data_IF_152594171670
#
_entry.id   IF_152594171670
#
_cell.length_a   1.000
_cell.length_b   1.000
_cell.length_c   1.000
_cell.angle_alpha   90.00
_cell.angle_beta   90.00
_cell.angle_gamma   90.00
#
_symmetry.space_group_name_H-M   'P 1'
#
loop_
_entity.id
_entity.type
_entity.pdbx_description
1 polymer ?
#
# COMPACT_ATOMS: atom_id res chain seq x y z
N UNK A 1 -12.32 -5.98 4.47
CA UNK A 1 -13.30 -7.53 5.05
C UNK A 1 -12.00 -8.93 5.51
N UNK A 2 -12.64 -9.51 6.52
CA UNK A 2 -11.79 -10.78 6.87
C UNK A 2 -12.74 -11.56 6.91
N UNK A 3 -11.75 -13.13 5.72
CA UNK A 3 -12.68 -14.18 5.91
C UNK A 3 -11.98 -15.67 6.41
N UNK A 4 -12.66 -16.20 7.56
CA UNK A 4 -11.72 -17.10 8.12
C UNK A 4 -11.84 -18.57 6.77
N UNK A 5 -10.66 -18.93 6.49
CA UNK A 5 -10.54 -19.59 5.52
C UNK A 5 -10.32 -21.03 6.63
N UNK A 6 -9.58 -21.01 7.78
CA UNK A 6 -9.67 -22.25 8.34
C UNK A 6 -9.48 -21.68 10.36
N UNK A 7 -9.91 -22.45 10.95
CA UNK A 7 -9.33 -21.87 12.55
C UNK A 7 -8.21 -21.48 12.85
N UNK A 8 -7.17 -21.27 11.74
CA UNK A 8 -5.71 -20.57 11.67
C UNK A 8 -5.75 -19.55 10.79
N UNK A 9 -6.42 -20.10 9.60
CA UNK A 9 -5.91 -18.74 8.67
C UNK A 9 -7.39 -18.16 8.03
N UNK A 10 -6.79 -16.32 8.01
CA UNK A 10 -7.41 -15.15 7.84
C UNK A 10 -6.78 -15.02 6.11
N UNK A 11 -8.04 -14.62 5.25
CA UNK A 11 -8.10 -14.21 4.42
C UNK A 11 -8.32 -12.62 4.40
N UNK A 12 -7.92 -11.80 3.80
CA UNK A 12 -8.13 -10.23 3.99
C UNK A 12 -7.78 -9.84 2.48
N UNK A 13 -9.26 -9.78 1.83
CA UNK A 13 -9.36 -9.05 0.41
C UNK A 13 -9.08 -7.76 0.99
N UNK A 14 -9.01 -6.47 -0.05
CA UNK A 14 -8.93 -5.03 0.28
C UNK A 14 -8.99 -4.46 -1.06
N UNK A 15 -10.00 -3.40 -1.82
CA UNK A 15 -10.23 -3.14 -2.55
C UNK A 15 -9.76 -1.16 -2.28
N UNK A 16 -9.30 -0.42 -2.75
CA UNK A 16 -8.93 0.86 -2.38
C UNK A 16 -8.72 1.98 -3.74
N UNK A 17 -10.21 2.92 -3.80
CA UNK A 17 -9.77 3.50 -4.90
C UNK A 17 -10.31 5.40 -4.61
N UNK A 18 -9.43 5.86 -5.36
CA UNK A 18 -9.58 7.35 -4.73
C UNK A 18 -9.56 7.86 -6.17
N UNK A 19 -10.35 9.42 -5.66
CA UNK A 19 -11.00 10.51 -6.85
C UNK A 19 -10.69 11.54 -6.27
N UNK A 20 -9.72 12.60 -6.99
CA UNK A 20 -9.52 14.14 -6.42
C UNK A 20 -9.94 14.57 -7.86
N UNK A 21 -10.85 15.36 -7.68
CA UNK A 21 -11.70 16.29 -8.54
C UNK A 21 -11.43 17.99 -8.14
N UNK A 22 -11.10 18.61 -9.66
CA UNK A 22 -10.97 20.00 -9.25
C UNK A 22 -12.66 20.58 -8.97
N UNK A 23 -13.18 21.31 -7.77
CA UNK A 23 -14.38 22.11 -7.68
C UNK A 23 -14.61 23.38 -8.51
N UNK A 24 -13.60 23.97 -9.25
CA UNK A 24 -13.07 25.05 -9.60
C UNK A 24 -12.38 24.55 -10.58
N UNK A 25 -12.12 24.56 -12.42
CA UNK A 25 -11.79 24.38 -13.06
C UNK A 25 -10.14 25.54 -13.35
N UNK A 26 -10.70 26.60 -13.47
CA UNK A 26 -9.70 27.91 -13.07
C UNK A 26 -8.80 27.66 -12.19
N UNK A 27 -8.89 26.99 -11.36
CA UNK A 27 -8.05 26.94 -9.85
C UNK A 27 -7.02 25.89 -9.85
N UNK A 28 -8.07 24.65 -10.75
CA UNK A 28 -6.98 23.21 -11.17
C UNK A 28 -7.17 22.67 -9.08
N UNK A 29 -6.46 21.53 -9.49
CA UNK A 29 -6.62 20.61 -8.06
C UNK A 29 -5.28 21.02 -7.31
N UNK A 30 -5.71 21.30 -6.07
CA UNK A 30 -4.73 21.54 -5.11
C UNK A 30 -3.66 20.46 -5.52
N UNK A 31 -2.33 20.98 -5.34
CA UNK A 31 -0.77 19.96 -5.28
C UNK A 31 -0.84 18.99 -4.55
N UNK A 32 -1.35 19.43 -2.97
CA UNK A 32 -1.03 18.77 -1.71
C UNK A 32 -2.25 17.60 -1.11
N UNK A 33 -3.19 17.39 -2.56
CA UNK A 33 -4.38 17.05 -2.06
C UNK A 33 -4.14 15.23 -2.68
N UNK A 34 -3.25 15.16 -3.85
CA UNK A 34 -2.45 14.31 -4.96
C UNK A 34 -2.38 12.85 -3.97
N UNK A 35 -2.54 11.94 -4.73
CA UNK A 35 -2.24 10.92 -4.06
C UNK A 35 -0.91 10.37 -4.55
N UNK A 36 0.03 9.79 -3.33
CA UNK A 36 1.28 9.05 -4.09
C UNK A 36 1.34 7.94 -3.97
N UNK A 37 1.50 6.75 -5.16
CA UNK A 37 1.68 5.16 -4.72
C UNK A 37 2.91 5.08 -4.91
N UNK A 38 2.99 3.69 -3.58
CA UNK A 38 4.25 2.79 -3.30
C UNK A 38 4.99 2.99 -2.11
N UNK A 39 5.21 2.01 -1.62
CA UNK A 39 6.27 2.08 -0.30
C UNK A 39 4.98 1.43 0.89
N UNK A 40 5.42 2.04 2.24
CA UNK A 40 4.87 1.31 3.55
C UNK A 40 3.49 2.06 3.57
N UNK A 41 3.39 3.27 3.32
CA UNK A 41 2.73 4.54 3.37
C UNK A 41 3.06 5.16 4.52
N UNK A 42 4.52 5.00 5.25
CA UNK A 42 4.76 5.74 6.25
C UNK A 42 5.18 6.83 5.96
N UNK A 43 4.59 8.04 5.57
CA UNK A 43 4.74 9.13 4.80
C UNK A 43 5.30 10.30 5.62
N UNK A 44 6.23 9.46 6.77
CA UNK A 44 6.97 10.05 7.78
C UNK A 44 8.14 11.28 7.36
N UNK A 45 8.42 11.10 6.28
CA UNK A 45 8.98 11.92 6.22
C UNK A 45 8.74 12.97 5.07
N UNK A 46 7.76 13.61 4.58
CA UNK A 46 7.39 14.66 4.11
C UNK A 46 5.88 15.23 5.19
N UNK A 47 6.36 16.03 5.81
CA UNK A 47 5.63 16.83 6.72
C UNK A 47 4.18 17.88 6.12
N UNK A 48 4.64 17.59 4.82
CA UNK A 48 3.60 18.39 3.40
C UNK A 48 2.30 17.82 3.40
N UNK A 49 1.82 17.16 4.28
CA UNK A 49 0.41 16.49 4.24
C UNK A 49 0.08 15.55 2.79
N UNK A 50 0.66 15.50 2.51
CA UNK A 50 0.71 14.59 1.12
C UNK A 50 0.10 13.11 1.17
N UNK A 51 -0.89 12.56 0.57
CA UNK A 51 -1.48 11.16 1.06
C UNK A 51 -0.90 10.20 0.00
N UNK A 52 0.28 9.22 0.63
CA UNK A 52 0.68 8.44 0.72
C UNK A 52 -0.26 7.26 0.79
N UNK A 53 -0.38 6.13 -0.34
CA UNK A 53 -1.17 5.13 -0.42
C UNK A 53 0.15 3.79 -0.78
N UNK A 54 -0.12 2.91 0.24
CA UNK A 54 0.83 2.27 0.72
C UNK A 54 1.14 0.67 -0.98
N UNK A 55 1.89 0.61 -1.38
CA UNK A 55 1.97 -0.55 -2.48
C UNK A 55 3.09 -1.06 -1.91
N UNK A 56 3.31 -2.46 -1.01
CA UNK A 56 4.98 -2.99 -0.82
C UNK A 56 5.20 -3.30 -2.07
N UNK A 57 7.08 -3.81 -1.69
CA UNK A 57 7.68 -4.12 -3.24
C UNK A 57 7.31 -3.11 -4.19
N UNK A 58 7.72 -1.85 -4.00
CA UNK A 58 8.05 -0.66 -4.38
C UNK A 58 8.76 0.26 -3.90
N UNK A 59 9.65 1.31 -3.78
CA UNK A 59 10.04 2.71 -2.85
C UNK A 59 8.45 3.46 -2.64
N UNK A 60 8.57 4.11 -1.84
CA UNK A 60 8.03 5.10 -1.28
C UNK A 60 7.71 5.91 -2.65
N UNK A 61 6.36 5.99 -2.54
CA UNK A 61 6.15 7.09 -3.82
C UNK A 61 6.57 6.58 -5.17
N UNK A 62 6.63 5.82 -5.59
CA UNK A 62 7.58 5.48 -6.62
C UNK A 62 6.75 5.74 -8.04
N UNK A 63 5.41 5.25 -7.80
CA UNK A 63 4.22 4.60 -8.79
C UNK A 63 3.85 5.96 -9.09
N UNK A 64 4.10 6.94 -8.72
CA UNK A 64 3.12 8.08 -8.84
C UNK A 64 4.34 8.81 -9.24
N UNK A 65 3.53 10.17 -10.20
CA UNK A 65 4.31 11.16 -10.93
C UNK A 65 4.79 12.01 -10.18
N UNK A 66 5.69 13.05 -9.94
CA UNK A 66 6.64 14.23 -9.43
C UNK A 66 5.20 14.54 -8.41
N UNK A 67 4.50 14.93 -9.23
CA UNK A 67 3.27 15.90 -9.16
C UNK A 67 2.14 14.78 -8.33
N UNK A 68 2.32 13.86 -8.19
CA UNK A 68 1.37 12.36 -7.48
C UNK A 68 0.00 12.73 -9.00
N UNK A 69 -0.83 11.80 -8.48
CA UNK A 69 -2.06 11.14 -8.71
C UNK A 69 -3.39 11.70 -8.92
N UNK A 70 -4.06 12.40 -9.51
CA UNK A 70 -5.91 12.74 -9.40
C UNK A 70 -6.45 11.43 -8.90
N UNK A 71 -5.84 9.92 -9.58
CA UNK A 71 -7.10 8.95 -9.78
C UNK A 71 -5.71 7.71 -9.04
N UNK A 72 -6.54 6.93 -8.35
CA UNK A 72 -5.51 5.66 -7.72
C UNK A 72 -6.46 4.51 -7.99
N UNK A 73 -5.90 3.43 -7.87
CA UNK A 73 -6.71 2.20 -7.52
C UNK A 73 -5.48 1.11 -7.05
N UNK A 74 -5.94 0.48 -6.44
CA UNK A 74 -5.26 -0.47 -5.36
C UNK A 74 -5.98 -1.66 -4.89
N UNK A 75 -5.49 -3.08 -4.86
CA UNK A 75 -5.83 -4.13 -4.92
C UNK A 75 -5.01 -4.96 -3.97
N UNK A 76 -5.33 -5.63 -2.86
CA UNK A 76 -4.46 -6.39 -1.89
C UNK A 76 -5.26 -7.49 -1.01
N UNK A 77 -4.84 -8.78 -1.17
CA UNK A 77 -4.90 -9.66 -0.83
C UNK A 77 -4.14 -10.43 0.41
N UNK A 78 -4.06 -10.66 1.35
CA UNK A 78 -3.62 -10.72 2.25
C UNK A 78 -4.04 -11.99 3.56
N UNK A 79 -3.26 -12.57 3.49
CA UNK A 79 -3.44 -14.19 4.39
C UNK A 79 -2.70 -14.09 5.23
N UNK A 80 -3.14 -14.20 6.78
CA UNK A 80 -2.31 -13.52 7.92
C UNK A 80 -2.88 -15.41 8.51
N UNK A 81 -1.52 -16.08 8.99
CA UNK A 81 -1.12 -16.95 10.32
C UNK A 81 -1.20 -16.50 11.35
N UNK A 82 -1.71 -17.16 12.66
CA UNK A 82 -1.39 -16.64 13.89
C UNK A 82 -0.05 -17.57 14.39
N UNK A 83 1.30 -16.88 15.07
CA UNK A 83 1.93 -17.50 14.90
C UNK A 83 1.70 -17.58 16.80
N UNK A 84 1.51 -16.44 17.64
CA UNK A 84 1.43 -16.92 19.08
C UNK A 84 0.43 -15.84 19.35
N UNK A 85 -0.60 -15.79 19.98
CA UNK A 85 -1.87 -15.05 20.62
C UNK A 85 -1.82 -15.01 21.83
N UNK A 86 -0.58 -14.60 22.62
CA UNK A 86 -0.13 -13.90 23.77
C UNK A 86 -0.92 -13.04 24.28
N UNK A 87 -1.13 -12.74 25.23
CA UNK A 87 -1.64 -11.79 26.05
C UNK A 87 -1.10 -10.43 26.26
N UNK A 88 0.21 -10.39 26.18
CA UNK A 88 1.14 -9.44 26.22
C UNK A 88 1.67 -9.25 24.64
N UNK A 89 1.61 -10.07 24.01
CA UNK A 89 1.96 -10.08 22.37
C UNK A 89 1.34 -10.89 21.53
N UNK A 90 0.94 -10.55 20.30
CA UNK A 90 0.21 -11.15 19.05
C UNK A 90 1.47 -11.40 18.19
N UNK A 91 1.67 -12.26 17.64
CA UNK A 91 2.42 -12.51 16.69
C UNK A 91 1.71 -13.39 14.91
N UNK A 92 1.87 -12.85 14.44
CA UNK A 92 1.26 -13.25 13.08
C UNK A 92 2.20 -13.10 11.85
N UNK A 93 2.76 -14.26 10.77
CA UNK A 93 3.01 -14.26 9.79
C UNK A 93 1.92 -13.75 9.24
N UNK A 94 2.06 -13.29 7.73
CA UNK A 94 1.51 -13.06 6.37
C UNK A 94 2.44 -13.33 5.36
N UNK A 95 1.16 -13.30 4.10
CA UNK A 95 1.88 -13.33 2.88
C UNK A 95 0.43 -12.05 2.36
N UNK A 96 1.34 -11.59 1.47
CA UNK A 96 0.32 -10.93 0.23
C UNK A 96 0.50 -10.65 -1.37
N UNK A 97 -0.34 -10.53 -1.80
CA UNK A 97 -0.37 -9.81 -3.25
C UNK A 97 -0.93 -8.72 -3.57
N UNK A 98 -0.21 -7.58 -3.81
CA UNK A 98 -0.59 -6.60 -4.16
C UNK A 98 -0.77 -6.05 -5.74
N UNK A 99 -1.23 -5.38 -6.23
CA UNK A 99 -1.51 -4.02 -7.28
C UNK A 99 -1.97 -3.41 -7.46
N UNK A 100 -1.60 -2.04 -8.07
CA UNK A 100 -2.28 -1.05 -8.16
C UNK A 100 -1.49 0.32 -9.06
N UNK A 101 -1.95 0.87 -9.33
CA UNK A 101 -1.74 2.19 -10.29
C UNK A 101 -2.39 3.35 -10.01
N UNK A 102 -1.46 4.50 -10.43
CA UNK A 102 -2.00 6.15 -9.79
C UNK A 102 -1.76 6.56 -11.37
N UNK A 103 -3.05 7.51 -11.50
CA UNK A 103 -3.28 7.89 -12.74
C UNK A 103 -3.63 9.53 -12.88
N UNK A 104 -3.07 10.52 -13.76
CA UNK A 104 -3.55 11.66 -13.52
C UNK A 104 -5.20 12.30 -14.19
N UNK A 105 -6.04 11.56 -14.73
CA UNK A 105 -6.92 11.86 -15.71
C UNK A 105 -8.10 10.86 -15.88
N UNK A 106 -8.88 10.59 -15.63
CA UNK A 106 -9.94 9.63 -16.10
C UNK A 106 -9.91 9.21 -17.67
N UNK A 107 -9.12 9.86 -18.24
CA UNK A 107 -9.54 9.44 -19.89
C UNK A 107 -8.28 8.19 -19.84
N UNK A 108 -7.14 8.17 -19.06
CA UNK A 108 -5.90 7.41 -18.61
C UNK A 108 -6.32 6.26 -17.76
N UNK A 109 -7.41 5.91 -17.01
CA UNK A 109 -7.81 5.48 -16.09
C UNK A 109 -8.26 4.07 -16.60
N UNK A 110 -6.87 3.03 -16.16
CA UNK A 110 -7.35 1.62 -17.02
C UNK A 110 -7.17 0.33 -15.35
N UNK A 111 -8.32 0.23 -15.01
CA UNK A 111 -8.07 -0.59 -13.62
C UNK A 111 -7.49 -2.19 -13.43
N UNK A 112 -7.44 -2.40 -14.83
CA UNK A 112 -6.16 -3.62 -15.13
C UNK A 112 -5.04 -3.37 -15.32
N UNK A 113 -4.13 -2.24 -15.45
CA UNK A 113 -3.09 -1.71 -15.63
C UNK A 113 -2.28 -1.29 -14.85
N UNK A 114 -2.05 -2.35 -14.00
CA UNK A 114 -1.55 -2.03 -12.24
C UNK A 114 -0.33 -3.08 -12.26
N UNK A 115 0.56 -2.48 -11.08
CA UNK A 115 1.98 -2.80 -10.98
C UNK A 115 2.03 -3.52 -9.51
N UNK A 116 2.34 -4.53 -10.11
CA UNK A 116 2.27 -6.31 -8.77
C UNK A 116 3.28 -6.10 -8.38
N UNK A 117 2.77 -6.47 -7.12
CA UNK A 117 4.11 -7.11 -5.93
C UNK A 117 3.45 -8.33 -5.16
N UNK A 118 4.48 -9.03 -4.60
CA UNK A 118 3.84 -9.84 -3.41
C UNK A 118 4.78 -10.30 -2.56
N UNK A 119 4.72 -10.57 -1.65
CA UNK A 119 5.71 -10.87 -0.63
C UNK A 119 5.33 -11.37 0.80
N UNK A 120 5.98 -11.45 1.56
CA UNK A 120 5.95 -12.41 3.22
C UNK A 120 5.74 -10.57 4.18
N UNK A 121 5.44 -11.51 5.47
CA UNK A 121 6.07 -10.30 6.37
C UNK A 121 5.63 -10.62 7.81
N UNK A 122 6.13 -10.19 9.13
CA UNK A 122 5.58 -10.58 10.36
C UNK A 122 4.89 -9.25 10.81
N UNK A 123 3.84 -9.38 11.69
CA UNK A 123 3.46 -8.37 12.60
C UNK A 123 3.73 -8.83 14.18
N UNK A 124 3.60 -7.81 14.80
CA UNK A 124 4.08 -8.12 16.25
C UNK A 124 3.06 -6.72 16.83
N UNK A 125 1.97 -7.32 17.47
CA UNK A 125 0.63 -6.26 17.89
C UNK A 125 1.28 -6.50 19.54
N UNK A 126 1.39 -5.52 19.78
CA UNK A 126 1.68 -5.37 21.68
C UNK A 126 0.49 -4.20 22.05
N UNK A 127 -0.35 -4.59 23.21
CA UNK A 127 -1.49 -3.53 23.44
C UNK A 127 -0.96 -2.31 24.16
N UNK A 128 0.17 -2.11 24.31
CA UNK A 128 1.25 -0.73 24.55
C UNK A 128 1.67 -0.07 23.91
N UNK A 129 1.91 -0.68 22.97
CA UNK A 129 3.13 -0.04 22.00
C UNK A 129 1.87 0.11 20.18
N UNK A 130 0.79 -0.80 20.14
CA UNK A 130 0.79 -0.91 18.89
C UNK A 130 1.42 -1.91 17.82
N UNK A 131 1.15 -1.46 16.75
CA UNK A 131 1.31 -2.90 15.89
C UNK A 131 2.72 -2.42 14.89
N UNK A 132 3.74 -3.15 15.25
CA UNK A 132 4.90 -3.37 14.83
C UNK A 132 5.06 -4.47 13.31
N UNK A 133 5.79 -3.92 12.48
CA UNK A 133 5.97 -5.36 11.50
C UNK A 133 6.89 -5.07 10.45
N UNK A 134 7.32 -6.03 10.12
CA UNK A 134 8.34 -5.60 8.37
C UNK A 134 7.66 -6.71 7.52
N UNK A 135 7.47 -6.70 6.27
CA UNK A 135 7.46 -6.82 5.14
C UNK A 135 8.41 -6.89 4.41
N UNK A 136 8.20 -8.01 3.18
CA UNK A 136 9.80 -8.05 2.15
C UNK A 136 8.95 -8.19 1.30
N UNK A 137 8.75 -7.64 0.08
CA UNK A 137 7.90 -7.09 -0.85
C UNK A 137 8.88 -7.55 -2.14
N UNK A 138 8.50 -7.79 -3.30
CA UNK A 138 9.16 -8.14 -4.61
C UNK A 138 8.00 -7.16 -5.62
N UNK A 139 8.48 -6.68 -6.18
CA UNK A 139 8.23 -5.38 -7.57
C UNK A 139 8.32 -6.36 -8.47
N UNK A 140 7.14 -7.19 -9.50
CA UNK A 140 7.12 -7.69 -10.70
C UNK A 140 7.48 -6.97 -11.74
N UNK A 141 6.96 -5.44 -12.03
CA UNK A 141 6.55 -4.37 -12.97
C UNK A 141 7.87 -2.95 -12.59
N UNK A 142 7.62 -2.29 -13.40
CA UNK A 142 9.00 -1.31 -13.49
C UNK A 142 8.72 -0.17 -12.80
N UNK A 143 8.98 0.34 -12.03
CA UNK A 143 8.96 1.75 -11.82
C UNK A 143 8.73 2.83 -13.07
N UNK A 144 7.93 3.57 -13.01
CA UNK A 144 7.66 4.46 -13.74
C UNK A 144 9.27 5.66 -14.34
N UNK A 145 9.57 5.88 -15.67
CA UNK A 145 11.17 5.94 -15.97
C UNK A 145 11.97 4.80 -15.87
N UNK A 146 11.85 3.72 -15.53
CA UNK A 146 12.40 2.68 -15.49
C UNK A 146 12.51 1.73 -16.24
N UNK A 147 13.50 0.86 -17.09
CA UNK A 147 13.29 -0.46 -17.92
C UNK A 147 13.44 -1.17 -16.76
N UNK A 148 13.90 -1.67 -15.96
CA UNK A 148 13.99 -2.76 -15.59
C UNK A 148 12.53 -3.55 -14.48
N UNK A 149 13.03 -4.34 -14.17
CA UNK A 149 11.71 -5.05 -12.97
C UNK A 149 12.13 -3.94 -11.70
N UNK A 150 11.62 -4.07 -10.56
CA UNK A 150 12.12 -2.94 -9.20
C UNK A 150 12.77 -4.25 -8.49
N UNK A 151 12.23 -5.39 -8.48
CA UNK A 151 12.78 -6.77 -7.76
C UNK A 151 12.40 -6.34 -5.99
N UNK A 152 13.14 -6.72 -5.06
CA UNK A 152 12.67 -6.77 -3.89
C UNK A 152 13.26 -5.45 -2.72
N UNK A 153 12.09 -5.15 -2.07
CA UNK A 153 12.02 -4.25 -1.14
C UNK A 153 11.75 -4.65 0.43
N UNK A 154 12.09 -3.85 1.36
CA UNK A 154 11.67 -4.10 2.70
C UNK A 154 11.31 -2.93 3.03
N UNK A 155 10.08 -3.29 3.94
CA UNK A 155 9.20 -1.98 4.68
C UNK A 155 9.07 -2.58 6.19
N UNK A 156 9.07 -1.19 6.82
CA UNK A 156 8.77 -1.43 8.09
C UNK A 156 7.31 -0.46 8.35
N UNK A 157 6.17 -1.30 9.25
CA UNK A 157 5.11 -1.06 9.12
C UNK A 157 5.06 -0.54 11.21
N UNK A 158 4.06 0.77 10.95
CA UNK A 158 4.07 0.85 12.48
C UNK A 158 2.83 1.63 12.54
N UNK A 159 1.97 1.53 13.57
CA UNK A 159 0.66 2.04 13.62
C UNK A 159 -0.23 0.95 14.43
N UNK A 160 -1.54 1.99 14.01
CA UNK A 160 -2.65 1.04 14.51
C UNK A 160 -3.39 0.85 13.29
N UNK A 161 -2.95 -0.20 12.60
CA UNK A 161 -3.80 -0.62 11.32
C UNK A 161 -4.52 -2.06 11.82
N UNK A 162 -5.69 -2.41 12.35
CA UNK A 162 -6.24 -3.25 12.24
C UNK A 162 -7.08 -3.33 10.88
#
# INVERSE_FOLDING_TARGET
WFAALTKKLVLRPAFEFGFLGAYNNDRGIIPFERFFLGGDGLGMYSLDGRETIALRGYPNQSLSNQDGGTIYNKYSLEMRYPISLGEQAKIFALAFIEGGNSYNSFRDFNPFLIKRSAGLGVRLFMPAFGLLGIDFGHGFDAVPGQSKKHGWETHFIIGQSF
#
